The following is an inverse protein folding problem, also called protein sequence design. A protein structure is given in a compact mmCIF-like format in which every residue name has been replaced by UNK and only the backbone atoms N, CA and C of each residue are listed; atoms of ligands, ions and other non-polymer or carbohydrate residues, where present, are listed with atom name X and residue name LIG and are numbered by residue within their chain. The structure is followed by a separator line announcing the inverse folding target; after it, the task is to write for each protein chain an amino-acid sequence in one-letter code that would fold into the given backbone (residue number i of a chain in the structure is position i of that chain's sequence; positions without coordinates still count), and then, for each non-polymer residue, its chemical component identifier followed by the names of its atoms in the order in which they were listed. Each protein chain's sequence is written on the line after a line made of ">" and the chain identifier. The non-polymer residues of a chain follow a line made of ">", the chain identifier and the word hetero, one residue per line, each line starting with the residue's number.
data_IF_967183287748
#
_entry.id   IF_967183287748
#
_cell.length_a   1.000
_cell.length_b   1.000
_cell.length_c   1.000
_cell.angle_alpha   90.00
_cell.angle_beta   90.00
_cell.angle_gamma   90.00
#
_symmetry.space_group_name_H-M   'P 1'
#
loop_
_entity.id
_entity.type
_entity.pdbx_description
1 polymer ?
#
# COMPACT_ATOMS: atom_id res chain seq x y z
N UNK A 1 -13.34 -8.69 -8.52
CA UNK A 1 -12.27 -9.83 -8.48
C UNK A 1 -10.75 -9.56 -9.08
N UNK A 2 -10.50 -8.88 -10.24
CA UNK A 2 -9.32 -9.30 -11.45
C UNK A 2 -8.34 -7.46 -10.65
N UNK A 3 -9.16 -6.87 -10.56
CA UNK A 3 -8.44 -5.90 -9.36
C UNK A 3 -7.48 -6.33 -8.09
N UNK A 4 -8.70 -6.91 -7.22
CA UNK A 4 -7.74 -7.46 -5.58
C UNK A 4 -6.77 -8.33 -6.21
N UNK A 5 -7.05 -9.50 -6.88
CA UNK A 5 -5.79 -10.18 -7.47
C UNK A 5 -4.59 -9.67 -8.14
N UNK A 6 -4.53 -8.59 -9.13
CA UNK A 6 -3.98 -7.99 -9.61
C UNK A 6 -2.98 -7.32 -8.75
N UNK A 7 -3.63 -6.65 -7.83
CA UNK A 7 -2.71 -5.78 -6.23
C UNK A 7 -2.42 -6.63 -5.54
N UNK A 8 -2.60 -8.04 -4.74
CA UNK A 8 -1.71 -8.92 -4.21
C UNK A 8 -0.80 -9.48 -5.01
N UNK A 9 -0.98 -9.97 -6.18
CA UNK A 9 0.13 -10.55 -7.16
C UNK A 9 1.21 -9.73 -7.88
N UNK A 10 0.81 -8.54 -8.36
CA UNK A 10 1.65 -7.68 -9.26
C UNK A 10 3.11 -7.51 -8.63
N UNK A 11 4.12 -7.78 -9.30
CA UNK A 11 5.89 -7.73 -8.85
C UNK A 11 5.41 -6.28 -8.15
N UNK A 12 6.40 -5.52 -7.74
CA UNK A 12 7.04 -4.34 -7.44
C UNK A 12 7.32 -3.58 -8.23
N UNK A 13 7.42 -2.53 -8.85
CA UNK A 13 7.83 -1.65 -9.41
C UNK A 13 9.54 -1.83 -9.28
N UNK A 14 9.74 -1.65 -7.93
CA UNK A 14 11.46 -1.71 -7.94
C UNK A 14 11.95 -2.63 -7.25
N UNK A 15 12.60 -2.99 -7.92
CA UNK A 15 13.98 -4.65 -7.73
C UNK A 15 14.25 -4.66 -6.39
N UNK A 16 15.22 -3.59 -6.34
CA UNK A 16 16.18 -2.54 -5.27
C UNK A 16 15.72 -1.53 -4.80
N UNK A 17 15.79 -1.08 -3.52
CA UNK A 17 16.00 0.04 -3.04
C UNK A 17 16.71 0.21 -1.49
N UNK A 18 17.01 0.96 -1.42
CA UNK A 18 17.86 1.51 0.33
C UNK A 18 17.41 1.55 1.55
N UNK A 19 15.74 1.56 1.12
CA UNK A 19 15.26 1.14 2.10
C UNK A 19 14.51 -0.11 2.28
N UNK A 20 13.81 -0.81 3.28
CA UNK A 20 13.53 -2.13 2.97
C UNK A 20 11.98 -1.93 2.36
N UNK A 21 11.84 -2.66 1.78
CA UNK A 21 10.54 -3.40 0.99
C UNK A 21 9.64 -4.56 2.07
N UNK A 22 8.60 -4.56 2.10
CA UNK A 22 7.49 -5.13 2.68
C UNK A 22 6.76 -5.67 2.05
N UNK A 23 6.01 -6.75 1.41
CA UNK A 23 4.87 -7.34 1.04
C UNK A 23 3.84 -6.98 2.15
N UNK A 24 2.60 -6.42 2.03
CA UNK A 24 1.64 -6.39 3.20
C UNK A 24 0.98 -7.77 3.89
N UNK A 25 1.40 -8.60 3.10
CA UNK A 25 0.90 -10.10 3.33
C UNK A 25 2.24 -11.16 3.72
N UNK A 26 3.17 -10.34 4.16
CA UNK A 26 4.57 -11.22 4.12
C UNK A 26 4.49 -12.14 5.65
N UNK A 27 3.79 -11.14 6.24
CA UNK A 27 3.25 -11.99 7.63
C UNK A 27 2.46 -13.04 7.98
N UNK A 28 1.67 -13.11 6.88
CA UNK A 28 0.23 -13.77 6.51
C UNK A 28 0.55 -15.13 6.39
N UNK A 29 -0.38 -16.00 7.25
CA UNK A 29 0.09 -17.91 6.91
C UNK A 29 -0.52 -17.95 5.12
N UNK A 30 -1.09 -17.43 4.21
CA UNK A 30 -1.49 -17.25 3.51
C UNK A 30 0.53 -17.40 2.32
N UNK A 31 1.33 -17.14 3.06
CA UNK A 31 2.56 -17.18 2.47
C UNK A 31 3.28 -18.45 2.55
N UNK A 32 3.09 -19.06 3.46
CA UNK A 32 3.26 -20.50 3.77
C UNK A 32 2.49 -21.55 3.00
N UNK A 33 0.86 -21.22 2.88
CA UNK A 33 0.02 -21.55 2.44
C UNK A 33 -0.58 -20.89 1.54
N UNK A 34 -0.34 -20.60 -0.14
CA UNK A 34 -0.39 -20.13 -1.16
C UNK A 34 -1.73 -20.86 -2.20
N UNK A 35 -2.13 -21.96 -1.51
CA UNK A 35 -3.20 -22.52 -1.93
C UNK A 35 -4.73 -21.70 -1.36
N UNK A 36 -4.48 -21.08 -0.04
CA UNK A 36 -5.39 -20.91 0.85
C UNK A 36 -5.90 -19.72 0.06
N UNK A 37 -4.88 -18.83 -0.49
CA UNK A 37 -4.90 -17.58 -0.90
C UNK A 37 -5.48 -17.38 -2.33
N UNK A 38 -5.44 -18.91 -2.95
CA UNK A 38 -5.87 -19.23 -4.27
C UNK A 38 -7.16 -19.14 -3.86
N UNK A 39 -7.74 -20.27 -3.17
CA UNK A 39 -8.91 -20.35 -2.67
C UNK A 39 -9.92 -19.23 -2.29
N UNK A 40 -9.23 -18.08 -1.29
CA UNK A 40 -9.21 -17.38 -1.19
C UNK A 40 -10.37 -16.00 -2.58
N UNK A 41 -9.12 -16.33 -3.44
CA UNK A 41 -9.45 -15.17 -4.42
C UNK A 41 -10.59 -16.14 -5.40
N UNK A 42 -10.31 -17.42 -5.95
CA UNK A 42 -11.47 -18.11 -6.46
C UNK A 42 -12.51 -18.05 -5.68
N UNK A 43 -13.25 -18.22 -4.42
CA UNK A 43 -14.43 -17.84 -3.72
C UNK A 43 -15.18 -16.72 -4.29
N UNK A 44 -14.07 -15.31 -4.17
CA UNK A 44 -14.91 -13.92 -4.94
C UNK A 44 -14.82 -14.03 -6.32
N UNK A 45 -14.01 -14.78 -6.81
CA UNK A 45 -14.56 -14.88 -8.25
C UNK A 45 -15.80 -15.40 -8.57
N UNK A 46 -16.30 -16.22 -7.91
CA UNK A 46 -17.58 -16.70 -7.89
C UNK A 46 -18.65 -15.92 -7.02
N UNK A 47 -18.29 -15.16 -6.23
CA UNK A 47 -19.02 -13.96 -5.55
C UNK A 47 -18.45 -13.13 -4.98
N UNK A 48 -18.49 -11.91 -5.59
CA UNK A 48 -17.75 -10.83 -5.73
C UNK A 48 -18.27 -9.23 -4.28
N UNK A 49 -19.89 -9.99 -4.00
CA UNK A 49 -20.68 -8.98 -3.36
C UNK A 49 -19.89 -8.72 -2.23
N UNK A 50 -18.99 -9.47 -1.67
CA UNK A 50 -18.43 -9.41 -0.05
C UNK A 50 -17.54 -7.68 -0.40
N UNK A 51 -16.43 -7.78 -1.58
CA UNK A 51 -15.80 -7.05 -1.88
C UNK A 51 -16.40 -5.73 -2.15
N UNK A 52 -17.42 -5.95 -3.25
CA UNK A 52 -18.55 -5.08 -3.97
C UNK A 52 -19.26 -4.00 -2.96
N UNK A 53 -19.53 -4.43 -1.66
CA UNK A 53 -20.28 -4.00 -0.46
C UNK A 53 -19.08 -3.33 0.47
N UNK A 54 -18.06 -3.99 0.36
CA UNK A 54 -16.58 -3.38 0.49
C UNK A 54 -16.24 -2.27 0.37
N UNK A 55 -16.18 -2.10 -1.13
CA UNK A 55 -15.89 -0.49 -1.88
C UNK A 55 -16.61 -0.19 -1.98
N UNK A 56 -18.20 -0.19 -1.88
CA UNK A 56 -19.12 0.88 -1.80
C UNK A 56 -19.31 1.48 -0.67
N UNK A 57 -18.55 1.37 0.49
CA UNK A 57 -18.26 2.05 2.03
C UNK A 57 -17.51 3.31 1.65
N UNK A 58 -16.33 3.28 1.23
CA UNK A 58 -15.99 4.41 0.51
C UNK A 58 -15.88 4.57 -1.03
N UNK A 59 -16.72 4.65 -1.76
CA UNK A 59 -16.75 4.93 -2.84
C UNK A 59 -16.20 6.43 -3.87
N UNK A 60 -15.02 5.74 -4.19
CA UNK A 60 -13.69 7.09 -4.95
C UNK A 60 -13.89 7.03 -6.41
N UNK A 61 -13.46 8.30 -7.29
CA UNK A 61 -12.74 7.83 -8.45
C UNK A 61 -11.50 7.72 -8.19
N UNK A 62 -10.93 8.31 -7.29
CA UNK A 62 -9.30 8.47 -7.01
C UNK A 62 -8.59 6.95 -6.85
N UNK A 63 -8.01 6.56 -7.85
CA UNK A 63 -7.26 5.58 -8.18
C UNK A 63 -6.29 4.79 -7.19
N UNK A 64 -6.02 5.86 -6.48
CA UNK A 64 -4.91 5.60 -4.90
C UNK A 64 -5.66 5.36 -3.86
N UNK A 65 -7.13 5.98 -3.66
CA UNK A 65 -8.28 5.51 -2.68
C UNK A 65 -8.59 3.92 -3.06
N UNK A 66 -8.84 4.03 -4.23
CA UNK A 66 -9.32 2.61 -4.49
C UNK A 66 -8.49 1.18 -4.33
N UNK A 67 -7.14 2.18 -4.52
CA UNK A 67 -5.84 0.81 -4.28
C UNK A 67 -5.86 0.58 -2.97
N UNK A 68 -6.02 1.35 -2.08
CA UNK A 68 -5.75 1.08 -0.69
C UNK A 68 -6.70 0.56 0.02
N UNK A 69 -8.17 0.63 -0.60
CA UNK A 69 -9.38 -0.15 -0.16
C UNK A 69 -9.54 -1.48 -0.12
N UNK A 70 -8.20 -2.03 -1.78
CA UNK A 70 -8.39 -3.14 -2.26
C UNK A 70 -7.07 -3.91 -1.19
N UNK A 71 -6.26 -3.33 -0.78
CA UNK A 71 -5.51 -3.46 -0.23
C UNK A 71 -5.59 -3.89 1.34
N UNK A 72 -6.73 -3.01 1.74
CA UNK A 72 -7.31 -2.65 3.19
C UNK A 72 -7.85 -4.25 3.32
N UNK A 73 -9.07 -4.31 2.24
CA UNK A 73 -9.67 -5.96 2.01
C UNK A 73 -9.26 -6.86 2.31
N UNK A 74 -7.76 -7.29 1.27
CA UNK A 74 -6.96 -8.55 1.50
C UNK A 74 -6.74 -8.68 2.64
N UNK A 75 -6.25 -7.66 3.67
CA UNK A 75 -5.40 -8.16 4.88
C UNK A 75 -6.27 -8.44 5.59
N UNK A 76 -7.50 -7.54 6.09
CA UNK A 76 -8.56 -8.08 6.98
C UNK A 76 -8.80 -9.27 6.56
N UNK A 77 -8.58 -9.73 5.69
CA UNK A 77 -8.94 -11.67 5.34
C UNK A 77 -7.96 -12.48 5.52
N UNK A 78 -6.57 -11.97 5.70
CA UNK A 78 -5.37 -12.59 5.65
C UNK A 78 -5.33 -13.46 7.13
N UNK A 79 -4.99 -14.23 6.92
CA UNK A 79 -4.58 -15.13 8.51
C UNK A 79 -3.39 -14.79 9.08
N UNK A 80 -3.49 -14.01 10.17
CA UNK A 80 -1.98 -13.59 10.64
C UNK A 80 -1.53 -12.52 10.62
N UNK A 81 -2.49 -11.54 10.48
CA UNK A 81 -2.22 -10.06 10.15
C UNK A 81 -3.28 -9.43 10.74
N UNK A 82 -3.24 -8.32 11.56
CA UNK A 82 -4.16 -7.27 11.76
C UNK A 82 -3.72 -5.82 11.31
N UNK A 83 -4.91 -5.45 11.21
CA UNK A 83 -4.72 -3.61 10.42
C UNK A 83 -5.17 -3.09 12.27
N UNK A 84 -4.16 -2.49 12.65
CA UNK A 84 -4.59 -1.61 13.55
C UNK A 84 -5.18 -0.50 13.54
N UNK A 85 -5.25 0.30 12.47
CA UNK A 85 -5.04 1.55 11.79
C UNK A 85 -4.87 1.29 10.14
N UNK A 86 -5.90 2.25 9.37
CA UNK A 86 -5.54 2.58 7.77
C UNK A 86 -5.87 3.75 7.94
N UNK A 87 -5.42 4.69 7.00
CA UNK A 87 -5.29 5.98 6.55
C UNK A 87 -5.00 6.71 7.72
N UNK A 88 -4.18 6.78 8.64
CA UNK A 88 -4.42 7.53 10.13
C UNK A 88 -3.59 8.89 9.44
N UNK A 89 -4.29 9.78 10.03
CA UNK A 89 -3.99 11.03 9.66
C UNK A 89 -3.07 11.68 10.90
N UNK A 90 -1.34 11.88 10.89
CA UNK A 90 -0.51 12.57 11.55
C UNK A 90 -0.94 14.03 11.27
N UNK A 91 -1.29 14.90 12.62
CA UNK A 91 -1.27 15.72 13.36
C UNK A 91 -0.82 16.90 13.70
N UNK A 92 -0.42 18.12 13.80
CA UNK A 92 -0.09 19.18 14.98
C UNK A 92 -1.19 20.23 14.84
N UNK A 93 -1.33 20.20 16.31
CA UNK A 93 -2.60 21.01 16.31
C UNK A 93 -3.80 20.66 14.88
N UNK A 94 -4.07 21.61 14.21
CA UNK A 94 -4.93 22.00 13.46
C UNK A 94 -4.03 21.60 11.57
N UNK A 95 -3.17 21.50 11.62
CA UNK A 95 -1.57 21.12 10.28
C UNK A 95 -1.80 19.69 10.63
N UNK A 96 -2.20 19.17 9.30
CA UNK A 96 -1.71 17.91 8.72
C UNK A 96 -0.48 18.11 8.17
N UNK A 97 0.04 17.00 9.09
CA UNK A 97 1.64 16.87 8.51
C UNK A 97 1.56 15.80 7.38
N UNK A 98 0.79 14.77 7.70
CA UNK A 98 0.90 13.38 6.66
C UNK A 98 -0.41 12.24 7.13
N UNK A 99 -0.03 11.17 6.16
CA UNK A 99 -0.54 10.24 7.18
C UNK A 99 0.04 9.12 6.64
N UNK A 100 -0.37 8.14 7.78
CA UNK A 100 0.08 6.88 7.91
C UNK A 100 -1.00 6.02 6.90
N UNK A 101 -0.46 5.12 6.10
CA UNK A 101 -2.00 4.36 5.00
C UNK A 101 -2.36 2.99 5.73
N UNK A 102 -1.17 2.21 6.06
CA UNK A 102 -1.31 0.83 7.24
C UNK A 102 -0.23 0.84 8.24
N UNK A 103 -1.04 0.57 9.22
CA UNK A 103 -0.25 -0.08 10.57
C UNK A 103 -0.77 -1.54 10.41
N UNK A 104 0.23 -2.45 10.80
CA UNK A 104 -0.20 -4.16 10.85
C UNK A 104 0.49 -4.34 11.93
N UNK A 105 -0.34 -5.91 12.09
CA UNK A 105 0.93 -7.01 13.29
C UNK A 105 0.93 -7.76 12.62
N UNK A 106 1.96 -8.29 12.87
CA UNK A 106 2.04 -9.79 12.17
C UNK A 106 2.99 -10.33 13.42
N UNK A 107 3.24 -11.61 13.14
CA UNK A 107 4.17 -12.08 14.32
C UNK A 107 5.28 -11.87 14.48
N UNK A 108 5.98 -10.64 13.50
CA UNK A 108 7.73 -10.14 13.98
C UNK A 108 6.73 -8.72 14.64
N UNK A 109 5.82 -8.16 14.36
CA UNK A 109 5.76 -7.09 15.27
C UNK A 109 4.49 -6.33 15.06
N UNK A 110 4.68 -4.70 14.83
CA UNK A 110 4.13 -3.88 14.17
C UNK A 110 4.76 -3.44 13.22
N UNK A 111 4.25 -2.99 11.97
CA UNK A 111 4.84 -2.54 10.72
C UNK A 111 3.60 -1.11 9.97
N UNK A 112 4.78 0.00 9.80
CA UNK A 112 4.25 1.04 8.82
C UNK A 112 4.44 0.71 7.60
N UNK A 113 3.32 -0.13 6.70
CA UNK A 113 2.92 -0.02 5.33
C UNK A 113 2.87 1.23 4.78
N UNK A 114 3.49 2.10 3.78
CA UNK A 114 3.30 2.63 2.64
C UNK A 114 2.92 2.12 1.83
N UNK A 115 1.25 2.44 0.94
CA UNK A 115 0.77 2.11 -0.20
C UNK A 115 1.11 3.17 -1.57
N UNK A 116 1.85 2.67 -2.83
CA UNK A 116 1.22 3.67 -3.64
C UNK A 116 1.08 3.04 -5.16
N UNK A 117 -0.28 2.96 -5.87
CA UNK A 117 0.10 2.80 -7.34
C UNK A 117 0.53 4.31 -7.88
N UNK A 118 1.00 3.70 -9.00
CA UNK A 118 1.84 4.74 -10.18
C UNK A 118 1.81 4.20 -11.56
N UNK A 119 1.76 4.93 -12.07
CA UNK A 119 1.74 4.55 -13.93
C UNK A 119 2.78 6.16 -14.17
N UNK A 120 4.22 5.03 -14.85
CA UNK A 120 5.17 6.22 -15.71
C UNK A 120 4.84 5.49 -16.72
N UNK A 121 5.06 6.52 -18.05
CA UNK A 121 5.98 7.01 -19.53
C UNK A 121 7.29 6.72 -19.10
N UNK A 122 8.07 5.57 -19.41
CA UNK A 122 9.35 5.04 -19.43
C UNK A 122 9.76 6.26 -21.14
N UNK A 123 11.30 6.28 -21.23
CA UNK A 123 11.32 6.14 -22.40
C UNK A 123 11.64 5.70 -23.56
N UNK A 124 11.17 5.51 -24.45
CA UNK A 124 11.33 4.72 -25.71
C UNK A 124 12.51 3.97 -26.05
N UNK A 125 13.34 4.85 -26.39
CA UNK A 125 14.77 4.31 -26.65
C UNK A 125 15.70 3.96 -25.67
N UNK A 126 15.55 4.24 -23.95
CA UNK A 126 16.19 4.14 -22.91
C UNK A 126 16.08 2.62 -22.21
N UNK A 127 17.20 2.17 -21.19
CA UNK A 127 17.09 1.51 -20.85
C UNK A 127 16.32 1.37 -19.46
N UNK A 128 15.52 2.11 -18.98
CA UNK A 128 14.43 2.40 -18.18
C UNK A 128 15.25 2.92 -16.60
N UNK A 129 16.58 2.60 -16.67
CA UNK A 129 17.70 2.41 -15.38
C UNK A 129 17.13 4.23 -14.82
N UNK A 130 17.16 5.21 -15.35
CA UNK A 130 17.09 6.54 -15.05
C UNK A 130 15.66 6.99 -14.24
N UNK A 131 15.45 6.86 -12.66
CA UNK A 131 14.07 7.18 -12.36
C UNK A 131 13.80 8.84 -12.94
N UNK A 132 14.34 9.50 -13.43
CA UNK A 132 14.36 11.06 -13.78
C UNK A 132 13.18 11.39 -15.02
N UNK A 133 13.62 9.74 -15.62
CA UNK A 133 13.15 9.67 -17.18
C UNK A 133 11.29 8.86 -17.48
N UNK A 134 10.95 8.67 -16.24
CA UNK A 134 9.60 8.20 -15.67
C UNK A 134 8.72 9.24 -15.49
N UNK A 135 8.03 9.42 -16.08
CA UNK A 135 6.73 11.17 -16.46
C UNK A 135 5.63 10.08 -16.17
N UNK A 136 5.42 10.83 -15.36
CA UNK A 136 3.40 10.75 -15.09
C UNK A 136 2.49 11.81 -15.65
N UNK A 137 1.70 11.76 -14.97
CA UNK A 137 0.38 12.96 -15.89
C UNK A 137 1.26 14.13 -15.52
N UNK A 138 0.84 14.45 -16.51
CA UNK A 138 1.37 16.10 -16.84
C UNK A 138 2.73 16.63 -16.54
N UNK A 139 3.79 15.88 -16.62
CA UNK A 139 5.11 15.74 -16.12
C UNK A 139 5.91 16.71 -15.28
N UNK A 140 4.96 16.87 -14.02
CA UNK A 140 5.24 17.03 -13.14
C UNK A 140 5.74 16.17 -11.56
N UNK A 141 4.65 15.07 -12.10
CA UNK A 141 4.97 13.78 -11.23
C UNK A 141 6.25 12.56 -12.05
N UNK A 142 6.95 12.79 -11.62
CA UNK A 142 8.15 11.71 -11.77
C UNK A 142 8.60 10.83 -11.01
N UNK A 143 9.25 9.76 -11.24
CA UNK A 143 9.34 8.71 -10.17
C UNK A 143 10.40 8.67 -9.08
N UNK A 144 11.54 10.06 -10.03
CA UNK A 144 12.49 10.35 -8.63
C UNK A 144 11.96 11.10 -7.83
N UNK A 145 11.44 12.21 -7.37
CA UNK A 145 10.51 12.62 -7.01
C UNK A 145 9.47 12.08 -5.95
N UNK A 146 9.04 11.28 -6.69
CA UNK A 146 8.01 9.93 -5.73
C UNK A 146 9.23 9.33 -5.11
N UNK A 147 10.18 9.02 -4.99
CA UNK A 147 10.94 8.14 -4.31
C UNK A 147 11.71 8.94 -3.20
N UNK A 148 12.22 10.52 -3.75
CA UNK A 148 12.67 11.30 -2.79
C UNK A 148 11.32 11.57 -1.52
N UNK A 149 10.58 11.83 -1.86
CA UNK A 149 9.28 11.84 -0.85
C UNK A 149 9.27 11.01 -0.10
N UNK A 150 8.73 9.23 -0.93
CA UNK A 150 8.78 8.17 -0.01
C UNK A 150 9.59 8.07 0.77
N UNK A 151 11.05 7.60 0.69
CA UNK A 151 12.34 7.62 1.29
C UNK A 151 12.80 9.07 2.89
N UNK A 152 12.38 9.82 2.45
CA UNK A 152 12.66 11.30 2.85
C UNK A 152 11.62 11.79 4.16
N UNK A 153 10.10 11.51 3.53
CA UNK A 153 9.45 12.35 4.62
C UNK A 153 8.51 10.96 4.68
N UNK A 154 7.67 10.07 3.94
CA UNK A 154 6.61 8.67 4.22
C UNK A 154 6.91 8.15 5.32
N UNK A 155 8.34 7.26 4.87
CA UNK A 155 9.10 6.41 5.32
C UNK A 155 9.27 6.41 6.99
N UNK A 156 9.79 7.35 7.26
CA UNK A 156 10.19 8.27 8.42
C UNK A 156 9.03 8.69 9.04
N UNK A 157 8.26 8.91 8.80
CA UNK A 157 6.88 9.43 9.49
C UNK A 157 6.37 8.67 10.38
N UNK A 158 6.23 7.37 10.43
CA UNK A 158 5.82 6.60 11.84
C UNK A 158 6.60 6.88 12.80
N UNK A 159 8.39 7.07 12.80
CA UNK A 159 9.10 7.22 14.04
C UNK A 159 8.81 8.53 14.54
N UNK A 160 8.75 9.73 13.74
CA UNK A 160 8.30 11.31 14.25
C UNK A 160 7.49 11.20 15.85
N UNK A 161 7.82 12.20 16.66
CA UNK A 161 7.22 12.40 17.92
C UNK A 161 5.71 12.41 17.65
N UNK A 162 5.43 13.46 16.62
CA UNK A 162 3.68 13.62 16.67
C UNK A 162 3.18 11.94 16.03
N UNK A 163 3.53 11.41 14.98
CA UNK A 163 3.13 9.99 15.20
C UNK A 163 3.27 9.07 16.24
N UNK A 164 4.75 8.97 17.13
CA UNK A 164 4.05 8.30 18.80
C UNK A 164 2.81 8.64 18.95
N UNK A 165 2.60 10.05 19.56
CA UNK A 165 1.56 10.22 19.81
C UNK A 165 0.39 10.31 19.36
N UNK A 166 0.10 10.30 18.21
CA UNK A 166 -1.22 9.51 17.67
C UNK A 166 -1.04 8.07 17.72
N UNK A 167 -0.27 7.13 17.67
CA UNK A 167 -0.11 5.66 17.67
C UNK A 167 -0.67 5.34 19.44
N UNK A 168 0.16 5.99 20.31
CA UNK A 168 0.01 5.84 21.68
C UNK A 168 -1.70 5.96 21.86
N UNK A 169 -2.85 6.58 20.83
CA UNK A 169 -4.37 6.40 21.68
C UNK A 169 -4.76 5.74 20.64
N UNK A 170 -4.27 4.37 20.00
CA UNK A 170 -4.53 3.28 19.19
C UNK A 170 -4.74 1.83 20.43
#
# INVERSE_FOLDING_TARGET
>A
MRDLAWVILAPPMLDATPWPQRHPLAGSDWVQAPQELADFLFQLDQDSRPLEEWLALASTRRLGRYYERLWQFAVQHAPGVEIIAANLPIRLGSQTLGELDLLLRDREGVHHVELAIKLYLGPQDGDGARPEHWLGPGSNDRLDRKLTHLSQHQLPMSARPESRAALAGL
#
